data_IF_160676319820
#
_entry.id   IF_160676319820
#
_cell.length_a   1.000
_cell.length_b   1.000
_cell.length_c   1.000
_cell.angle_alpha   90.00
_cell.angle_beta   90.00
_cell.angle_gamma   90.00
#
_symmetry.space_group_name_H-M   'P 1'
#
loop_
_entity.id
_entity.type
_entity.pdbx_description
1 polymer ?
#
# COMPACT_ATOMS: atom_id res chain seq x y z
N UNK A 1 -16.33 12.70 20.65
CA UNK A 1 -17.42 12.02 19.47
C UNK A 1 -16.78 11.63 18.13
N UNK A 2 -16.61 12.23 17.07
CA UNK A 2 -15.82 12.10 16.14
C UNK A 2 -14.76 10.89 16.09
N UNK A 3 -13.82 11.01 16.58
CA UNK A 3 -12.92 9.94 17.29
C UNK A 3 -13.09 8.53 17.52
N UNK A 4 -14.23 8.55 18.49
CA UNK A 4 -14.79 7.42 18.94
C UNK A 4 -15.58 6.84 18.13
N UNK A 5 -16.44 7.15 17.08
CA UNK A 5 -17.00 6.93 15.82
C UNK A 5 -16.36 6.44 14.91
N UNK A 6 -14.87 7.03 15.03
CA UNK A 6 -14.24 6.26 13.52
C UNK A 6 -13.89 5.31 13.86
N UNK A 7 -13.30 5.20 15.74
CA UNK A 7 -12.67 3.77 16.23
C UNK A 7 -14.03 2.51 16.67
N UNK A 8 -15.01 3.00 16.27
CA UNK A 8 -16.42 2.11 16.13
C UNK A 8 -16.28 1.30 14.91
N UNK A 9 -16.22 2.47 13.94
CA UNK A 9 -16.15 2.13 12.53
C UNK A 9 -14.81 1.49 12.07
N UNK A 10 -13.91 1.29 12.38
CA UNK A 10 -12.40 0.46 12.41
C UNK A 10 -12.85 -0.53 13.08
N UNK A 11 -13.32 -0.96 14.25
CA UNK A 11 -13.31 -2.48 14.80
C UNK A 11 -14.64 -2.99 13.86
N UNK A 12 -15.39 -2.39 13.96
CA UNK A 12 -16.61 -3.14 12.59
C UNK A 12 -16.26 -3.80 11.29
N UNK A 13 -15.64 -2.55 10.66
CA UNK A 13 -14.79 -3.11 9.47
C UNK A 13 -13.86 -4.29 9.53
N UNK A 14 -13.25 -4.43 11.34
CA UNK A 14 -12.19 -5.23 11.40
C UNK A 14 -13.21 -6.91 11.67
N UNK A 15 -14.56 -6.66 12.46
CA UNK A 15 -15.16 -7.96 13.05
C UNK A 15 -15.94 -8.05 11.38
N UNK A 16 -16.27 -7.39 10.31
CA UNK A 16 -17.39 -7.89 9.58
C UNK A 16 -16.49 -8.19 8.22
N UNK A 17 -15.23 -7.69 7.77
CA UNK A 17 -14.64 -7.81 6.81
C UNK A 17 -13.28 -8.58 6.70
N UNK A 18 -12.54 -8.56 8.11
CA UNK A 18 -10.83 -8.95 8.68
C UNK A 18 -11.21 -10.61 8.76
N UNK A 19 -11.84 -10.36 9.96
CA UNK A 19 -12.23 -11.74 10.63
C UNK A 19 -13.28 -12.83 9.93
N UNK A 20 -14.36 -12.42 9.04
CA UNK A 20 -14.92 -13.04 8.55
C UNK A 20 -14.41 -13.75 7.36
N UNK A 21 -13.23 -13.77 7.11
CA UNK A 21 -12.84 -13.74 5.32
C UNK A 21 -11.73 -15.64 5.71
N UNK A 22 -11.88 -16.04 7.01
CA UNK A 22 -11.23 -17.01 6.96
C UNK A 22 -12.38 -18.32 8.34
N UNK A 23 -13.64 -17.88 8.10
CA UNK A 23 -14.59 -18.67 8.79
C UNK A 23 -16.06 -18.79 8.09
N UNK A 24 -16.74 -19.49 8.26
CA UNK A 24 -17.65 -19.75 7.76
C UNK A 24 -19.06 -18.76 8.16
N UNK A 25 -19.35 -17.96 7.30
CA UNK A 25 -19.88 -16.72 7.34
C UNK A 25 -21.22 -16.77 7.39
N UNK A 26 -21.89 -16.12 8.82
CA UNK A 26 -23.16 -16.34 9.24
C UNK A 26 -24.16 -15.78 8.67
N UNK A 27 -25.42 -15.78 8.22
CA UNK A 27 -26.40 -15.08 7.77
C UNK A 27 -26.48 -13.28 8.42
N UNK A 28 -26.20 -13.27 9.65
CA UNK A 28 -25.93 -11.50 10.26
C UNK A 28 -24.44 -11.08 9.67
N UNK A 29 -23.48 -11.98 9.46
CA UNK A 29 -22.25 -11.12 8.68
C UNK A 29 -22.46 -10.67 7.53
N UNK A 30 -23.76 -11.64 6.79
CA UNK A 30 -23.81 -11.57 5.87
C UNK A 30 -24.47 -10.16 5.31
N UNK A 31 -25.68 -10.35 6.55
CA UNK A 31 -26.47 -8.94 6.54
C UNK A 31 -25.68 -7.73 6.99
N UNK A 32 -24.78 -7.72 7.58
CA UNK A 32 -23.80 -6.46 7.86
C UNK A 32 -22.96 -6.05 6.71
N UNK A 33 -22.77 -6.80 6.17
CA UNK A 33 -21.70 -6.51 4.88
C UNK A 33 -22.83 -5.61 4.10
N UNK A 34 -23.84 -6.48 3.33
CA UNK A 34 -24.36 -5.73 2.59
C UNK A 34 -25.20 -3.91 3.48
N UNK A 35 -25.85 -4.35 4.81
CA UNK A 35 -25.58 -2.79 5.32
C UNK A 35 -24.41 -1.86 5.38
N UNK A 36 -23.59 -2.15 5.47
CA UNK A 36 -21.87 -1.51 5.89
C UNK A 36 -21.59 -1.25 4.30
N UNK A 37 -22.24 -1.93 2.89
CA UNK A 37 -21.79 -1.78 1.46
C UNK A 37 -23.15 -0.65 1.42
N UNK A 38 -24.40 -0.82 1.91
CA UNK A 38 -25.18 0.17 1.60
C UNK A 38 -25.19 2.02 1.70
N UNK A 39 -24.62 1.81 3.24
CA UNK A 39 -24.34 3.02 3.53
C UNK A 39 -22.83 3.60 3.26
N UNK A 40 -21.84 2.54 2.54
CA UNK A 40 -20.46 3.21 2.49
C UNK A 40 -20.00 4.42 2.10
N UNK A 41 -21.14 5.18 1.18
CA UNK A 41 -20.56 6.65 0.65
C UNK A 41 -20.91 7.87 2.01
N UNK A 42 -21.81 7.70 2.96
CA UNK A 42 -21.71 8.38 3.90
C UNK A 42 -20.92 8.10 4.85
N UNK A 43 -20.30 7.11 4.73
CA UNK A 43 -19.25 6.58 5.70
C UNK A 43 -17.73 7.34 5.33
N UNK A 44 -17.35 7.16 3.86
CA UNK A 44 -16.53 7.62 3.44
C UNK A 44 -16.34 8.82 3.14
N UNK A 45 -17.85 10.36 3.02
CA UNK A 45 -17.52 11.34 3.28
C UNK A 45 -17.55 11.73 4.24
N UNK A 46 -17.63 11.32 5.26
CA UNK A 46 -17.51 11.39 6.59
C UNK A 46 -15.88 11.55 6.73
N UNK A 47 -15.43 10.39 6.30
CA UNK A 47 -13.55 10.02 6.59
C UNK A 47 -12.87 11.62 5.55
N UNK A 48 -13.49 11.63 4.32
CA UNK A 48 -12.95 13.00 3.71
C UNK A 48 -13.49 14.40 3.86
N UNK A 49 -14.11 14.54 4.32
CA UNK A 49 -14.43 15.70 5.27
C UNK A 49 -13.59 15.89 6.62
N UNK A 50 -13.53 14.71 7.35
CA UNK A 50 -12.21 14.73 8.78
C UNK A 50 -10.89 15.13 8.26
N UNK A 51 -10.68 14.32 7.08
CA UNK A 51 -9.30 14.10 6.22
C UNK A 51 -9.04 15.67 5.58
N UNK A 52 -9.82 16.39 5.05
CA UNK A 52 -10.29 17.67 4.73
C UNK A 52 -9.82 18.93 5.67
N UNK A 53 -10.93 18.75 6.72
CA UNK A 53 -11.17 19.74 7.37
C UNK A 53 -10.41 20.07 9.03
N UNK A 54 -9.76 18.69 9.02
CA UNK A 54 -9.35 18.68 11.39
C UNK A 54 -8.18 18.83 11.13
N UNK A 55 -7.75 19.62 12.34
CA UNK A 55 -6.32 19.70 12.52
C UNK A 55 -5.91 19.27 13.75
N UNK A 56 -7.11 18.07 14.44
CA UNK A 56 -6.70 17.23 15.49
C UNK A 56 -5.77 15.98 14.91
N UNK A 57 -4.75 15.96 15.69
CA UNK A 57 -3.86 15.17 14.93
C UNK A 57 -4.08 13.39 15.16
N UNK A 58 -4.66 13.22 16.58
CA UNK A 58 -5.50 11.96 16.97
C UNK A 58 -6.44 11.47 16.40
N UNK A 59 -7.49 12.60 15.91
CA UNK A 59 -8.71 11.93 14.99
C UNK A 59 -8.18 11.93 13.86
N UNK A 60 -7.02 12.48 13.05
CA UNK A 60 -6.52 12.62 11.83
C UNK A 60 -6.36 10.96 11.80
N UNK A 61 -5.24 10.63 12.46
CA UNK A 61 -4.73 9.24 12.61
C UNK A 61 -5.42 8.16 12.48
N UNK A 62 -6.61 8.21 13.78
CA UNK A 62 -7.71 7.25 13.83
C UNK A 62 -8.71 7.06 12.07
N UNK A 63 -8.99 8.11 11.42
CA UNK A 63 -9.26 8.05 10.23
C UNK A 63 -9.00 7.37 9.54
N UNK A 64 -6.83 7.77 9.26
CA UNK A 64 -6.21 7.04 8.01
C UNK A 64 -6.62 5.56 8.43
N UNK A 65 -6.39 5.36 9.88
CA UNK A 65 -6.66 4.00 10.29
C UNK A 65 -7.90 3.32 10.06
N UNK A 66 -8.69 3.76 10.49
CA UNK A 66 -9.96 3.16 10.06
C UNK A 66 -10.33 3.43 8.21
N UNK A 67 -9.60 4.36 7.47
CA UNK A 67 -9.34 4.16 6.16
C UNK A 67 -9.13 3.00 5.14
N UNK A 68 -7.96 2.68 6.14
CA UNK A 68 -6.83 1.44 6.05
C UNK A 68 -7.99 -0.29 5.92
N UNK A 69 -8.50 -0.28 7.00
CA UNK A 69 -9.62 -1.04 6.89
C UNK A 69 -10.66 -1.30 5.89
N UNK A 70 -10.81 -0.04 5.17
CA UNK A 70 -12.04 -0.30 3.99
C UNK A 70 -11.38 -0.42 2.95
N UNK A 71 -10.13 0.25 2.83
CA UNK A 71 -9.52 -0.04 1.70
C UNK A 71 -9.34 -1.24 0.97
N UNK A 72 -9.59 -2.54 2.14
CA UNK A 72 -9.53 -4.19 1.51
C UNK A 72 -10.59 -4.79 0.96
N UNK A 73 -12.05 -4.02 0.98
CA UNK A 73 -13.28 -4.13 0.16
C UNK A 73 -14.26 -3.22 -0.21
N UNK A 74 -13.74 -1.85 -0.36
CA UNK A 74 -14.40 -0.82 -0.85
C UNK A 74 -14.84 -0.83 -2.69
N UNK A 75 -15.59 -0.15 -2.91
CA UNK A 75 -15.81 0.38 -4.65
C UNK A 75 -14.37 0.91 -4.86
N UNK A 76 -13.35 -0.03 -6.09
CA UNK A 76 -12.65 1.14 -6.39
C UNK A 76 -12.68 2.59 -7.00
N UNK A 77 -13.96 2.90 -7.26
CA UNK A 77 -14.36 4.43 -7.53
C UNK A 77 -13.94 5.14 -6.92
N UNK A 78 -13.90 4.78 -5.51
CA UNK A 78 -13.68 5.52 -4.26
C UNK A 78 -11.94 5.89 -4.04
N UNK A 79 -11.43 4.84 -4.55
CA UNK A 79 -9.76 4.82 -4.61
C UNK A 79 -9.36 5.53 -5.92
N UNK A 80 -9.92 4.96 -7.04
CA UNK A 80 -8.87 5.95 -8.23
C UNK A 80 -10.02 6.90 -8.59
N UNK A 81 -11.78 6.96 -8.56
CA UNK A 81 -11.90 8.74 -9.00
C UNK A 81 -12.56 9.54 -7.89
N UNK A 82 -11.48 9.70 -7.29
CA UNK A 82 -11.57 10.76 -5.65
C UNK A 82 -10.12 11.46 -5.92
N UNK A 83 -9.98 12.27 -4.95
CA UNK A 83 -8.49 12.81 -4.46
C UNK A 83 -7.39 11.79 -3.46
N UNK A 84 -8.53 10.69 -3.55
CA UNK A 84 -8.10 10.24 -2.16
C UNK A 84 -6.61 9.69 -2.21
N UNK A 85 -5.85 9.17 -3.59
CA UNK A 85 -4.11 8.65 -3.65
C UNK A 85 -3.50 10.47 -3.38
N UNK A 86 -3.80 10.99 -3.82
CA UNK A 86 -3.47 12.64 -3.96
C UNK A 86 -3.07 12.94 -2.79
N UNK A 87 -3.72 12.81 -1.79
CA UNK A 87 -4.20 13.46 -0.48
C UNK A 87 -3.36 12.43 0.59
N UNK A 88 -3.28 11.44 0.43
CA UNK A 88 -2.23 9.91 1.09
C UNK A 88 -1.03 10.39 1.06
N UNK A 89 -0.27 10.56 -0.76
CA UNK A 89 0.73 10.73 -1.19
C UNK A 89 1.22 12.15 -1.12
N UNK A 90 0.78 13.09 -1.31
CA UNK A 90 1.32 14.23 -0.79
C UNK A 90 1.01 15.04 0.25
N UNK A 91 -0.41 15.05 1.26
CA UNK A 91 -0.32 15.69 2.57
C UNK A 91 0.11 14.50 3.50
N UNK A 92 0.02 13.42 3.38
CA UNK A 92 -0.07 12.77 4.95
C UNK A 92 1.17 12.16 4.52
N UNK A 93 1.95 11.26 3.66
CA UNK A 93 2.77 10.69 3.64
C UNK A 93 3.83 11.38 3.90
N UNK A 94 4.29 12.64 3.68
CA UNK A 94 5.55 13.57 3.78
C UNK A 94 5.37 13.52 5.57
N UNK A 95 4.14 14.02 6.25
CA UNK A 95 4.10 14.73 7.57
C UNK A 95 4.76 13.32 8.23
N UNK A 96 5.34 13.27 9.13
CA UNK A 96 5.79 12.26 9.77
C UNK A 96 5.10 11.65 11.24
N UNK A 97 4.24 12.38 11.56
CA UNK A 97 3.40 12.34 12.68
C UNK A 97 2.10 11.42 11.88
N UNK A 98 1.79 11.34 10.01
CA UNK A 98 0.82 10.31 9.67
C UNK A 98 1.57 9.44 8.66
N UNK A 99 2.53 9.65 8.95
CA UNK A 99 3.45 8.90 7.89
C UNK A 99 2.97 7.27 7.70
N UNK A 100 3.87 6.66 8.98
CA UNK A 100 3.04 5.40 9.00
C UNK A 100 1.07 5.06 8.74
N UNK A 101 1.05 5.83 8.78
CA UNK A 101 -0.79 5.30 8.75
C UNK A 101 -1.13 5.62 6.96
N UNK A 102 0.08 6.55 6.57
CA UNK A 102 -0.78 6.87 5.06
C UNK A 102 -0.02 5.89 4.44
N UNK A 103 1.37 5.61 4.54
CA UNK A 103 1.83 4.15 3.88
C UNK A 103 1.30 3.13 4.09
N UNK A 104 0.64 2.60 5.19
CA UNK A 104 -0.11 1.42 5.21
C UNK A 104 -1.18 1.64 4.30
N UNK A 105 -1.85 2.88 4.30
CA UNK A 105 -3.18 3.23 3.37
C UNK A 105 -3.02 2.72 2.26
N UNK A 106 -1.54 3.34 1.53
CA UNK A 106 -0.55 3.59 0.40
C UNK A 106 -0.40 1.75 -0.09
N UNK A 107 -0.03 0.92 0.82
CA UNK A 107 0.21 -0.12 0.69
C UNK A 107 -1.01 -1.07 0.52
N UNK A 108 -2.03 -1.02 1.19
CA UNK A 108 -3.73 -1.60 0.78
C UNK A 108 -4.05 -1.52 -0.83
N UNK A 109 -3.94 -0.11 -1.37
CA UNK A 109 -4.00 0.08 -2.75
C UNK A 109 -2.93 -0.15 -3.57
N UNK A 110 -1.77 -0.11 -3.36
CA UNK A 110 -0.53 -0.11 -4.24
C UNK A 110 -0.53 -2.12 -4.70
N UNK A 111 -1.39 -2.57 -3.56
CA UNK A 111 -1.01 -3.98 -3.79
C UNK A 111 -2.10 -4.36 -4.30
N UNK A 112 -3.13 -4.02 -4.93
CA UNK A 112 -4.88 -3.98 -5.04
C UNK A 112 -4.02 -5.36 -6.45
N UNK A 113 -4.62 -6.38 -6.17
CA UNK A 113 -4.59 -7.40 -7.87
C UNK A 113 -5.42 -7.59 -8.88
N UNK A 114 -5.50 -8.23 -10.24
CA UNK A 114 -6.39 -8.57 -10.89
C UNK A 114 -7.52 -7.82 -11.44
N UNK A 115 -6.93 -6.63 -11.56
CA UNK A 115 -7.59 -4.96 -11.97
C UNK A 115 -7.39 -5.54 -13.75
N UNK A 116 -8.48 -4.10 -13.97
CA UNK A 116 -8.59 -4.12 -15.83
C UNK A 116 -7.16 -2.94 -15.95
N UNK A 117 -6.66 -3.54 -17.31
CA UNK A 117 -5.36 -2.84 -17.56
C UNK A 117 -5.57 -1.17 -17.77
N UNK A 118 -6.71 -0.89 -17.96
CA UNK A 118 -7.09 0.69 -17.44
C UNK A 118 -6.43 1.17 -16.23
N UNK A 119 -6.70 0.46 -15.22
CA UNK A 119 -5.96 1.34 -13.73
C UNK A 119 -4.61 1.53 -14.20
N UNK A 120 -3.98 0.05 -14.63
CA UNK A 120 -2.12 0.58 -14.63
C UNK A 120 -1.37 1.76 -15.12
N UNK A 121 -2.03 2.84 -15.95
CA UNK A 121 -1.10 4.52 -15.36
C UNK A 121 -1.12 5.03 -14.18
N UNK A 122 -2.57 4.59 -13.90
CA UNK A 122 -2.53 5.19 -12.31
C UNK A 122 -1.85 4.36 -11.23
N UNK A 123 -1.58 3.51 -11.37
CA UNK A 123 -0.48 2.14 -10.73
C UNK A 123 0.85 3.34 -10.81
N UNK A 124 1.90 3.58 -12.24
CA UNK A 124 2.21 3.64 -12.32
C UNK A 124 3.03 5.70 -12.12
N UNK A 125 1.67 6.23 -11.76
CA UNK A 125 1.74 7.54 -11.66
C UNK A 125 1.80 7.86 -9.95
N UNK A 126 0.97 6.58 -9.29
CA UNK A 126 1.10 6.10 -7.78
C UNK A 126 2.76 6.43 -7.41
N UNK A 127 3.29 5.12 -7.65
CA UNK A 127 4.71 4.90 -7.88
C UNK A 127 5.48 6.02 -7.96
N UNK A 128 5.53 6.69 -9.06
CA UNK A 128 6.44 7.77 -9.09
C UNK A 128 6.32 8.73 -8.56
N UNK A 129 5.06 8.97 -8.19
CA UNK A 129 4.93 10.18 -7.18
C UNK A 129 5.10 9.76 -5.81
N UNK A 130 4.97 8.78 -5.26
CA UNK A 130 5.30 8.16 -3.85
C UNK A 130 7.19 8.16 -3.94
N UNK A 131 8.15 7.62 -4.63
CA UNK A 131 9.16 7.77 -4.92
C UNK A 131 9.75 8.97 -4.83
N UNK A 132 8.84 10.42 -5.04
CA UNK A 132 8.88 11.53 -5.31
C UNK A 132 9.25 11.97 -3.70
N UNK A 133 8.20 11.43 -3.12
CA UNK A 133 7.72 12.05 -1.85
C UNK A 133 8.96 10.97 -0.57
N UNK A 134 9.37 9.97 -1.15
CA UNK A 134 10.38 9.28 -0.40
C UNK A 134 11.67 9.94 -0.85
N UNK A 135 11.99 10.17 -1.54
CA UNK A 135 13.25 11.03 -1.78
C UNK A 135 13.26 12.25 -0.92
N UNK A 136 12.40 12.95 -0.49
CA UNK A 136 12.29 13.79 0.15
C UNK A 136 12.45 14.05 1.47
N UNK A 137 12.39 12.56 2.18
CA UNK A 137 12.29 11.60 3.44
C UNK A 137 13.62 10.83 3.65
N UNK A 138 14.33 10.23 2.64
CA UNK A 138 15.58 10.01 2.28
C UNK A 138 16.15 9.52 1.24
N UNK A 139 17.59 9.70 0.68
CA UNK A 139 17.91 9.25 -1.09
C UNK A 139 17.88 7.97 -0.82
N UNK A 140 17.93 7.55 -2.54
CA UNK A 140 17.77 5.89 -2.62
C UNK A 140 19.42 5.15 -1.86
N UNK A 141 20.33 6.39 -1.64
CA UNK A 141 21.94 6.34 -1.09
C UNK A 141 22.18 5.70 -0.04
N UNK A 142 20.72 6.30 0.73
CA UNK A 142 21.11 6.69 2.45
C UNK A 142 21.31 4.67 3.22
N UNK A 143 21.89 4.39 3.99
CA UNK A 143 22.58 3.39 5.00
C UNK A 143 20.96 3.43 5.80
N UNK A 144 20.15 2.52 5.57
CA UNK A 144 18.93 2.43 7.05
C UNK A 144 19.22 1.85 7.45
N UNK A 145 20.72 1.34 7.55
CA UNK A 145 21.36 -0.06 9.04
C UNK A 145 21.24 1.02 10.64
N UNK A 146 21.76 2.67 10.43
CA UNK A 146 21.91 3.37 11.84
C UNK A 146 20.88 3.86 11.84
N UNK A 147 19.96 4.22 10.89
CA UNK A 147 18.57 4.63 11.41
C UNK A 147 17.27 3.58 11.64
N UNK A 148 17.77 2.15 11.50
CA UNK A 148 16.93 1.13 12.25
C UNK A 148 17.23 1.24 13.74
N UNK A 149 18.60 0.93 13.76
CA UNK A 149 19.07 0.44 14.65
C UNK A 149 18.88 1.13 16.03
N UNK A 150 19.19 2.85 15.44
CA UNK A 150 19.28 4.43 16.68
C UNK A 150 17.57 4.83 16.60
N UNK A 151 17.22 3.99 15.48
CA UNK A 151 16.13 4.84 15.38
C UNK A 151 14.58 4.90 16.23
N UNK A 152 13.63 5.66 16.31
CA UNK A 152 12.51 5.07 17.30
C UNK A 152 11.47 3.90 17.13
N UNK A 153 10.80 3.67 17.33
CA UNK A 153 10.04 2.40 17.14
C UNK A 153 9.27 2.94 16.05
N UNK A 154 8.94 4.08 15.89
CA UNK A 154 7.82 4.61 14.51
C UNK A 154 8.52 4.62 13.39
N UNK A 155 10.00 5.02 13.52
CA UNK A 155 10.74 4.83 12.53
C UNK A 155 11.31 3.16 12.22
N UNK A 156 11.52 2.54 12.93
CA UNK A 156 11.81 1.10 12.73
C UNK A 156 10.28 0.21 11.73
N UNK A 157 9.35 0.78 12.40
CA UNK A 157 7.85 0.11 11.99
C UNK A 157 7.69 1.06 10.47
N UNK A 158 8.22 2.25 9.99
CA UNK A 158 8.24 2.62 8.75
C UNK A 158 9.22 1.79 8.11
N UNK A 159 10.44 1.46 8.47
CA UNK A 159 11.21 0.80 7.30
C UNK A 159 10.55 -0.59 6.95
N UNK A 160 9.59 -1.13 8.09
CA UNK A 160 9.39 -2.44 7.86
C UNK A 160 7.97 -2.55 6.99
N UNK A 161 6.99 -1.11 6.84
CA UNK A 161 6.07 -0.82 6.27
C UNK A 161 6.81 -0.50 4.56
N UNK A 162 7.51 0.03 4.73
CA UNK A 162 8.61 0.34 3.43
C UNK A 162 8.93 -0.91 2.42
N UNK A 163 9.40 -2.09 3.41
CA UNK A 163 9.73 -3.52 2.88
C UNK A 163 8.04 -3.81 2.29
N UNK A 164 6.95 -3.87 3.49
CA UNK A 164 5.95 -4.34 2.76
C UNK A 164 5.29 -3.52 1.33
N UNK A 165 5.14 -2.10 1.12
CA UNK A 165 4.87 -1.22 0.44
C UNK A 165 5.74 -1.86 -1.09
N UNK A 166 7.24 -1.65 -1.00
CA UNK A 166 7.62 -2.32 -1.99
C UNK A 166 7.69 -3.55 -2.82
N UNK A 167 7.82 -4.10 -1.65
CA UNK A 167 7.77 -5.54 -2.25
C UNK A 167 6.03 -5.87 -2.74
N UNK A 168 5.28 -5.76 -1.66
CA UNK A 168 3.71 -6.02 -2.16
C UNK A 168 3.64 -5.51 -3.83
N UNK A 169 4.57 -4.20 -3.87
CA UNK A 169 4.10 -3.40 -5.04
C UNK A 169 4.66 -3.81 -6.59
N UNK A 170 5.41 -4.30 -6.13
CA UNK A 170 6.33 -5.05 -7.23
C UNK A 170 6.12 -6.39 -7.40
N UNK A 171 5.35 -7.53 -6.53
CA UNK A 171 4.90 -8.54 -6.78
C UNK A 171 3.41 -8.06 -7.77
N UNK A 172 2.58 -6.77 -7.50
CA UNK A 172 1.25 -7.34 -8.19
C UNK A 172 1.29 -6.04 -9.11
N UNK A 173 2.63 -5.02 -9.76
CA UNK A 173 2.95 -4.21 -10.55
C UNK A 173 3.99 -4.42 -11.40
N UNK A 174 4.67 -5.48 -11.21
CA UNK A 174 6.32 -5.04 -12.01
C UNK A 174 6.37 -4.95 -13.37
N UNK A 175 5.46 -5.56 -13.84
CA UNK A 175 5.05 -5.69 -15.47
C UNK A 175 4.34 -4.44 -16.01
N UNK A 176 3.26 -3.34 -15.00
CA UNK A 176 3.04 -2.07 -14.91
C UNK A 176 4.07 -1.11 -15.50
N UNK A 177 5.25 -1.41 -14.69
CA UNK A 177 6.51 -0.53 -14.78
C UNK A 177 7.32 -0.51 -15.80
N UNK A 178 7.41 -2.03 -16.73
CA UNK A 178 8.06 -1.63 -17.44
C UNK A 178 7.95 -1.81 -18.57
N UNK A 179 7.84 -0.06 -19.16
CA UNK A 179 7.41 0.61 -19.92
C UNK A 179 8.54 2.03 -19.97
N UNK A 180 8.47 2.34 -21.12
CA UNK A 180 9.73 3.44 -20.77
C UNK A 180 9.63 4.73 -20.50
N UNK A 181 7.93 4.92 -19.88
CA UNK A 181 7.58 6.14 -19.30
C UNK A 181 7.82 6.21 -17.44
N UNK A 182 8.17 4.94 -17.26
CA UNK A 182 8.31 4.25 -15.99
C UNK A 182 9.62 3.44 -15.09
N UNK A 183 10.08 3.60 -16.28
CA UNK A 183 11.63 3.01 -16.35
C UNK A 183 12.55 3.48 -15.27
N UNK A 184 12.81 5.00 -15.63
CA UNK A 184 13.60 5.49 -13.93
C UNK A 184 12.38 5.65 -12.97
N UNK A 185 11.47 5.20 -12.64
CA UNK A 185 10.80 4.87 -11.07
C UNK A 185 11.35 3.50 -10.75
N UNK A 186 10.87 3.04 -11.84
CA UNK A 186 11.25 1.22 -11.90
C UNK A 186 12.66 1.05 -11.25
N UNK A 187 13.33 1.42 -11.72
CA UNK A 187 15.07 1.87 -11.24
C UNK A 187 15.71 2.32 -9.89
N UNK A 188 14.68 3.39 -9.86
CA UNK A 188 14.71 3.96 -8.48
C UNK A 188 14.33 2.72 -7.28
N UNK A 189 13.09 2.67 -7.41
CA UNK A 189 12.60 1.88 -6.41
C UNK A 189 12.99 0.45 -6.06
N UNK A 190 13.70 -0.05 -7.42
CA UNK A 190 14.70 -1.21 -6.66
C UNK A 190 15.38 -0.77 -6.41
N UNK A 191 16.78 0.11 -6.50
CA UNK A 191 17.31 0.44 -5.34
C UNK A 191 16.62 0.87 -4.08
N UNK A 192 15.63 1.69 -3.54
CA UNK A 192 15.16 1.42 -2.36
C UNK A 192 14.90 -0.10 -1.91
N UNK A 193 14.66 -0.85 -3.03
CA UNK A 193 14.32 -2.25 -2.39
C UNK A 193 15.52 -2.89 -2.08
N UNK A 194 16.72 -2.75 -2.70
CA UNK A 194 18.00 -3.10 -1.75
C UNK A 194 18.20 -2.74 -0.83
N UNK A 195 18.03 -1.15 -0.78
CA UNK A 195 18.35 -0.29 0.79
C UNK A 195 17.68 -1.15 1.92
N UNK A 196 16.87 -1.33 1.79
CA UNK A 196 15.53 -1.85 2.73
C UNK A 196 16.26 -3.45 3.15
N UNK A 197 16.47 -4.18 2.10
CA UNK A 197 16.67 -5.57 2.17
C UNK A 197 18.39 -5.52 2.86
N UNK A 198 19.00 -4.69 2.90
CA UNK A 198 20.71 -4.60 3.69
C UNK A 198 20.07 -4.27 4.79
N UNK A 199 19.04 -3.96 5.78
CA UNK A 199 18.82 -3.74 7.06
C UNK A 199 18.41 -5.22 7.77
N UNK A 200 19.51 -5.58 8.44
CA UNK A 200 19.90 -6.62 9.95
C UNK A 200 18.63 -6.96 10.49
N UNK A 201 17.50 -7.15 10.09
CA UNK A 201 16.49 -7.83 10.92
C UNK A 201 15.87 -8.67 9.53
N UNK A 202 15.41 -9.78 10.45
CA UNK A 202 15.04 -10.98 10.30
C UNK A 202 13.35 -11.03 9.14
N UNK A 203 12.77 -10.42 9.99
CA UNK A 203 11.27 -10.27 8.98
C UNK A 203 11.21 -9.24 8.11
N UNK A 204 12.21 -8.21 8.24
CA UNK A 204 12.36 -7.23 6.68
C UNK A 204 12.82 -7.64 6.07
N UNK A 205 14.19 -8.54 6.01
CA UNK A 205 14.44 -9.29 4.89
C UNK A 205 13.89 -10.82 4.10
N UNK A 206 12.62 -11.02 4.96
CA UNK A 206 12.18 -12.02 4.57
C UNK A 206 10.70 -11.46 3.72
N UNK A 207 10.38 -10.25 4.03
CA UNK A 207 9.64 -9.51 3.42
C UNK A 207 10.19 -9.26 1.90
N UNK A 208 11.97 -8.86 1.77
CA UNK A 208 11.84 -8.84 0.66
C UNK A 208 12.66 -9.89 -0.01
N UNK A 209 12.93 -10.81 0.35
CA UNK A 209 13.80 -12.33 -0.21
C UNK A 209 12.21 -12.86 -0.79
N UNK A 210 10.90 -12.22 -0.71
CA UNK A 210 9.84 -12.70 -1.48
C UNK A 210 10.18 -12.14 -2.41
N UNK A 211 10.11 -10.80 -2.27
CA UNK A 211 10.09 -10.48 -3.53
C UNK A 211 10.85 -10.57 -4.85
N UNK A 212 12.44 -10.72 -4.28
CA UNK A 212 13.67 -10.70 -4.76
C UNK A 212 13.37 -12.51 -5.82
N UNK A 213 12.69 -13.25 -4.79
CA UNK A 213 12.29 -14.70 -5.05
C UNK A 213 11.92 -14.71 -6.50
N UNK A 214 10.23 -13.78 -6.64
CA UNK A 214 9.90 -13.71 -7.66
C UNK A 214 10.12 -12.99 -9.06
N UNK A 215 11.20 -11.76 -8.86
CA UNK A 215 11.78 -11.66 -9.58
C UNK A 215 13.01 -12.06 -10.54
N UNK A 216 13.58 -12.85 -9.41
CA UNK A 216 14.60 -14.25 -10.47
C UNK A 216 13.72 -15.12 -11.16
N UNK A 217 12.55 -15.78 -10.40
CA UNK A 217 11.48 -17.00 -11.24
C UNK A 217 11.31 -16.44 -12.33
N UNK A 218 10.82 -14.76 -12.70
CA UNK A 218 10.17 -14.80 -13.77
C UNK A 218 11.49 -14.17 -14.69
N UNK A 219 12.28 -13.63 -14.41
CA UNK A 219 13.33 -13.54 -15.20
C UNK A 219 14.24 -14.88 -16.02
N UNK A 220 14.46 -15.86 -14.91
CA UNK A 220 14.50 -17.15 -15.33
C UNK A 220 13.64 -18.09 -16.41
N UNK A 221 12.03 -17.71 -15.91
CA UNK A 221 11.33 -18.30 -16.76
C UNK A 221 11.41 -17.70 -18.20
N UNK A 222 11.61 -16.60 -18.51
CA UNK A 222 11.73 -15.48 -19.49
C UNK A 222 12.63 -15.76 -20.74
N UNK A 223 13.36 -15.93 -19.89
CA UNK A 223 14.94 -16.77 -20.50
C UNK A 223 14.60 -18.02 -21.18
N UNK A 224 13.92 -19.25 -20.14
CA UNK A 224 14.48 -21.16 -21.09
C UNK A 224 12.86 -21.10 -21.55
N UNK A 225 11.78 -20.19 -21.11
CA UNK A 225 10.91 -20.25 -21.80
C UNK A 225 10.79 -19.92 -23.19
N UNK A 226 11.46 -19.05 -23.57
CA UNK A 226 11.47 -18.53 -24.96
C UNK A 226 12.56 -19.16 -25.61
N UNK A 227 13.25 -20.67 -25.17
CA UNK A 227 13.64 -21.66 -26.08
C UNK A 227 13.34 -22.76 -26.37
N UNK A 228 11.95 -23.34 -25.93
CA UNK A 228 11.15 -24.22 -26.05
C UNK A 228 9.61 -23.63 -27.01
N UNK A 229 9.78 -22.89 -27.63
CA UNK A 229 9.07 -21.76 -28.47
C UNK A 229 9.24 -22.11 -29.65
N UNK A 230 10.44 -21.90 -30.25
CA UNK A 230 10.92 -22.24 -31.66
C UNK A 230 11.09 -23.31 -32.20
N UNK A 231 10.52 -24.53 -32.64
CA UNK A 231 10.76 -25.46 -33.47
C UNK A 231 10.41 -24.94 -34.60
N UNK A 232 11.27 -25.39 -35.72
CA UNK A 232 10.54 -24.71 -37.24
C UNK A 232 9.38 -25.45 -37.66
N UNK A 233 8.29 -24.94 -38.51
CA UNK A 233 7.76 -25.80 -38.97
C UNK A 233 7.44 -26.53 -39.46
#
# INVERSE_FOLDING_TARGET
>A
MCENNMQILKLLSEEVFDFSRDQMVTDKVKSMKESLNGEFSQIYQLCEFVLEHSQKPSLLRVTLQTLQRFLTWIPLGYIFRTTLIEKLVNKYFPAPIFRNEALECLTEIGCLQDLEPQYDPLFRQLFSTFLTRLADIFSPETDLQPAFENGSEQDRYFIQKLALFLSGFFKAHLKVLEVPESHQALITGMFYMVRVSEVKETEIFRICLEAWHMLAEDLYKSEHGAVNGSGPP
#
